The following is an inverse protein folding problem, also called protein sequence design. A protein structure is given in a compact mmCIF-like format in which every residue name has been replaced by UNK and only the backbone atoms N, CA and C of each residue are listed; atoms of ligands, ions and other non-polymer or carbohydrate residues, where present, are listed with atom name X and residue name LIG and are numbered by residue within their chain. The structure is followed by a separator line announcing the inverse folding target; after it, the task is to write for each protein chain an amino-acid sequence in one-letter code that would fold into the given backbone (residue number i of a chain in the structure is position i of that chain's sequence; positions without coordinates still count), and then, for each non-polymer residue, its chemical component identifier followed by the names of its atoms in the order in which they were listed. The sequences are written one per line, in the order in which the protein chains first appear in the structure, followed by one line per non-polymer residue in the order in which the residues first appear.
data_IF_393074023642
#
_entry.id   IF_393074023642
#
_cell.length_a   1.000
_cell.length_b   1.000
_cell.length_c   1.000
_cell.angle_alpha   90.00
_cell.angle_beta   90.00
_cell.angle_gamma   90.00
#
_symmetry.space_group_name_H-M   'P 1'
#
loop_
_entity.id
_entity.type
_entity.pdbx_description
1 polymer ?
#
# COMPACT_ATOMS: atom_id res chain seq x y z
N UNK A 1 -19.18 8.03 1.82
CA UNK A 1 -18.47 6.45 1.55
C UNK A 1 -19.92 5.61 2.20
N UNK A 2 -20.55 4.45 2.29
CA UNK A 2 -21.33 4.17 3.02
C UNK A 2 -20.55 2.48 2.85
N UNK A 3 -20.81 2.29 4.46
CA UNK A 3 -20.71 0.64 4.96
C UNK A 3 -21.84 -0.13 5.79
N UNK A 4 -21.63 -1.23 5.12
CA UNK A 4 -22.56 -2.44 5.73
C UNK A 4 -21.99 -3.76 6.41
N UNK A 5 -22.23 -4.32 7.74
CA UNK A 5 -21.54 -5.04 8.06
C UNK A 5 -21.10 -4.65 9.17
N UNK A 6 -20.37 -5.74 9.99
CA UNK A 6 -19.68 -5.63 11.21
C UNK A 6 -18.22 -5.93 11.34
N UNK A 7 -17.61 -6.57 12.98
CA UNK A 7 -16.19 -6.30 12.81
C UNK A 7 -15.35 -7.49 12.15
N UNK A 8 -16.06 -8.64 11.64
CA UNK A 8 -15.46 -9.77 10.74
C UNK A 8 -15.52 -9.67 8.97
N UNK A 9 -16.88 -9.04 8.83
CA UNK A 9 -17.33 -8.62 7.35
C UNK A 9 -17.68 -7.16 7.36
N UNK A 10 -17.50 -6.18 5.92
CA UNK A 10 -17.33 -5.19 6.00
C UNK A 10 -17.79 -4.88 4.33
N UNK A 11 -18.59 -4.75 4.09
CA UNK A 11 -19.21 -4.09 2.78
C UNK A 11 -18.96 -2.39 2.42
N UNK A 12 -18.06 -2.27 1.59
CA UNK A 12 -17.96 -0.49 1.66
C UNK A 12 -18.00 0.05 0.07
N UNK A 13 -19.01 1.01 0.18
CA UNK A 13 -18.98 1.39 -1.06
C UNK A 13 -19.23 2.94 -0.92
N UNK A 14 -18.32 3.78 -2.32
CA UNK A 14 -17.97 4.65 -2.18
C UNK A 14 -18.01 5.29 -3.13
N UNK A 15 -18.26 6.91 -3.65
CA UNK A 15 -18.55 7.92 -4.57
C UNK A 15 -17.24 9.04 -4.62
N UNK A 16 -16.41 9.28 -5.26
CA UNK A 16 -15.30 10.36 -5.35
C UNK A 16 -15.29 11.15 -6.38
N UNK A 17 -14.83 12.54 -6.19
CA UNK A 17 -14.93 13.54 -7.24
C UNK A 17 -13.37 12.94 -8.04
N UNK A 18 -13.56 12.44 -9.06
CA UNK A 18 -12.63 12.30 -10.55
C UNK A 18 -11.83 13.32 -10.89
N UNK A 19 -11.58 14.33 -10.19
CA UNK A 19 -11.07 16.07 -10.80
C UNK A 19 -9.82 16.03 -9.92
N UNK A 20 -8.62 16.26 -10.12
CA UNK A 20 -7.28 16.84 -9.48
C UNK A 20 -7.14 17.52 -9.86
N UNK A 21 -7.77 18.55 -11.07
CA UNK A 21 -6.94 19.91 -11.75
C UNK A 21 -7.84 21.08 -10.84
N UNK A 22 -8.88 20.74 -11.08
CA UNK A 22 -10.01 22.10 -10.05
C UNK A 22 -10.00 21.78 -9.14
N UNK A 23 -10.83 23.38 -8.14
CA UNK A 23 -10.90 23.25 -7.33
C UNK A 23 -12.29 22.51 -7.32
N UNK A 24 -11.91 22.23 -5.28
CA UNK A 24 -13.11 21.14 -5.25
C UNK A 24 -15.03 22.14 -4.66
N UNK A 25 -14.97 23.22 -5.83
CA UNK A 25 -16.13 23.43 -5.52
C UNK A 25 -17.31 22.90 -6.08
N UNK A 26 -17.06 22.13 -7.13
CA UNK A 26 -18.38 20.96 -7.57
C UNK A 26 -17.68 20.08 -8.02
N UNK A 27 -17.92 18.96 -6.82
CA UNK A 27 -17.28 17.63 -6.32
C UNK A 27 -18.32 16.98 -7.80
N UNK A 28 -17.91 15.62 -8.75
CA UNK A 28 -18.68 14.98 -9.79
C UNK A 28 -19.06 15.68 -10.84
N UNK A 29 -18.50 16.79 -11.47
CA UNK A 29 -19.37 17.46 -12.55
C UNK A 29 -18.25 16.77 -13.61
N UNK A 30 -16.99 16.84 -13.17
CA UNK A 30 -15.53 16.26 -14.30
C UNK A 30 -15.43 15.22 -14.10
N UNK A 31 -15.67 14.04 -13.24
CA UNK A 31 -15.59 12.86 -13.38
C UNK A 31 -16.11 11.99 -11.71
N UNK A 32 -16.05 11.07 -11.96
CA UNK A 32 -16.46 9.83 -10.30
C UNK A 32 -15.67 8.74 -10.33
N UNK A 33 -14.97 8.68 -9.38
CA UNK A 33 -14.36 7.46 -9.17
C UNK A 33 -15.79 6.58 -8.08
N UNK A 34 -16.03 5.21 -8.77
CA UNK A 34 -16.57 5.07 -7.71
C UNK A 34 -15.89 3.36 -7.05
N UNK A 35 -15.91 3.24 -6.05
CA UNK A 35 -15.59 2.09 -5.02
C UNK A 35 -16.33 0.98 -4.88
N UNK A 36 -16.06 -0.29 -5.01
CA UNK A 36 -16.69 -0.78 -4.13
C UNK A 36 -15.55 -2.19 -3.45
N UNK A 37 -15.93 -2.30 -2.16
CA UNK A 37 -14.39 -3.20 -1.12
C UNK A 37 -15.42 -3.68 -0.03
N UNK A 38 -14.96 -5.01 -0.11
CA UNK A 38 -15.75 -6.35 0.98
C UNK A 38 -13.76 -6.49 1.68
N UNK A 39 -14.21 -6.43 3.76
CA UNK A 39 -13.31 -6.66 4.05
C UNK A 39 -13.63 -8.10 4.83
N UNK A 40 -12.89 -9.14 4.88
CA UNK A 40 -13.22 -9.99 5.88
C UNK A 40 -11.78 -9.72 6.75
N UNK A 41 -12.49 -10.48 8.34
CA UNK A 41 -11.35 -10.77 8.99
C UNK A 41 -11.75 -11.35 10.03
N UNK A 42 -10.62 -12.41 10.78
CA UNK A 42 -11.04 -13.46 11.08
C UNK A 42 -9.92 -14.23 11.75
N UNK A 43 -9.84 -15.36 12.85
CA UNK A 43 -8.82 -16.14 12.83
C UNK A 43 -8.84 -17.45 11.77
N UNK A 44 -7.28 -17.62 11.63
CA UNK A 44 -7.17 -19.10 11.48
C UNK A 44 -5.73 -20.16 11.89
N UNK A 45 -6.30 -20.71 13.27
CA UNK A 45 -5.40 -21.56 13.94
C UNK A 45 -5.34 -20.35 14.49
N UNK A 46 -3.65 -20.37 15.20
CA UNK A 46 -2.83 -19.32 16.05
C UNK A 46 -3.15 -17.53 15.77
N UNK A 47 -3.49 -17.29 14.48
CA UNK A 47 -3.34 -16.20 13.87
C UNK A 47 -4.45 -15.39 13.85
N UNK A 48 -4.20 -14.13 13.36
CA UNK A 48 -5.02 -13.62 12.66
C UNK A 48 -4.79 -12.83 11.37
N UNK A 49 -6.20 -13.12 10.22
CA UNK A 49 -6.05 -12.49 8.71
C UNK A 49 -7.23 -11.57 8.95
N UNK A 50 -6.38 -11.05 8.03
CA UNK A 50 -7.56 -10.41 7.35
C UNK A 50 -7.36 -10.16 5.55
N UNK A 51 -8.97 -9.75 4.64
CA UNK A 51 -8.53 -9.85 3.32
C UNK A 51 -9.55 -8.63 2.74
N UNK A 52 -8.88 -8.12 2.22
CA UNK A 52 -9.81 -7.44 1.34
C UNK A 52 -10.02 -7.66 -0.27
N UNK A 53 -11.06 -7.73 -1.11
CA UNK A 53 -11.42 -7.50 -2.29
C UNK A 53 -12.01 -6.38 -2.66
N UNK A 54 -11.63 -5.96 -3.69
CA UNK A 54 -12.13 -4.55 -4.07
C UNK A 54 -12.51 -4.46 -6.18
N UNK A 55 -13.19 -3.55 -6.22
CA UNK A 55 -13.59 -3.07 -7.54
C UNK A 55 -13.89 -2.22 -7.80
N UNK A 56 -13.18 -1.00 -8.67
CA UNK A 56 -13.05 0.44 -9.09
C UNK A 56 -13.88 0.67 -10.52
N UNK A 57 -14.62 1.53 -10.76
CA UNK A 57 -15.06 2.06 -11.61
C UNK A 57 -14.54 3.96 -12.05
N UNK A 58 -13.64 4.17 -12.74
CA UNK A 58 -13.51 5.82 -12.86
C UNK A 58 -14.43 6.12 -14.22
N UNK A 59 -15.37 7.32 -14.29
CA UNK A 59 -15.63 7.56 -15.28
C UNK A 59 -15.69 8.97 -15.46
N UNK A 60 -14.73 9.88 -16.33
CA UNK A 60 -14.41 10.77 -16.47
C UNK A 60 -15.53 11.89 -17.56
N UNK A 61 -15.49 13.07 -17.98
CA UNK A 61 -15.83 13.81 -18.84
C UNK A 61 -14.91 13.32 -19.86
N UNK A 62 -15.22 13.02 -21.33
CA UNK A 62 -14.46 12.73 -22.24
C UNK A 62 -13.76 14.22 -22.80
N UNK A 63 -14.21 15.32 -22.70
CA UNK A 63 -13.43 16.60 -22.98
C UNK A 63 -11.78 16.64 -21.82
N UNK A 64 -12.27 15.90 -20.57
CA UNK A 64 -11.03 16.13 -19.57
C UNK A 64 -10.36 15.09 -19.65
N UNK A 65 -10.82 14.13 -20.23
CA UNK A 65 -10.28 12.86 -20.51
C UNK A 65 -8.64 12.78 -21.01
N UNK A 66 -8.05 13.51 -22.19
CA UNK A 66 -6.25 14.03 -22.20
C UNK A 66 -6.26 14.27 -21.04
N UNK A 67 -6.85 14.78 -20.11
CA UNK A 67 -5.84 15.42 -19.08
C UNK A 67 -5.70 14.96 -17.64
N UNK A 68 -6.72 14.58 -17.57
CA UNK A 68 -7.35 13.51 -16.26
C UNK A 68 -7.60 12.08 -16.34
N UNK A 69 -7.18 12.00 -17.46
CA UNK A 69 -7.04 10.12 -17.88
C UNK A 69 -8.37 10.10 -18.07
N UNK A 70 -8.32 8.89 -19.01
CA UNK A 70 -9.48 8.32 -19.32
C UNK A 70 -10.34 7.24 -18.58
N UNK A 71 -11.64 6.81 -19.19
CA UNK A 71 -12.52 5.83 -18.13
C UNK A 71 -11.94 4.54 -18.25
N UNK A 72 -11.88 4.14 -17.19
CA UNK A 72 -11.24 2.81 -16.39
C UNK A 72 -11.90 2.04 -15.38
N UNK A 73 -11.64 1.01 -15.36
CA UNK A 73 -12.31 0.09 -14.11
C UNK A 73 -11.44 -1.03 -14.52
N UNK A 74 -10.98 -1.61 -12.59
CA UNK A 74 -10.18 -2.47 -12.03
C UNK A 74 -10.65 -2.94 -11.16
N UNK A 75 -9.82 -3.87 -10.31
CA UNK A 75 -9.74 -4.98 -9.49
C UNK A 75 -9.15 -5.20 -7.99
N UNK A 76 -8.89 -5.03 -7.10
CA UNK A 76 -8.04 -5.09 -6.57
C UNK A 76 -7.86 -6.04 -5.20
N UNK A 77 -7.19 -6.54 -4.68
CA UNK A 77 -7.53 -7.59 -3.24
C UNK A 77 -6.21 -7.25 -2.39
N UNK A 78 -6.34 -7.71 -1.14
CA UNK A 78 -5.03 -7.62 -0.10
C UNK A 78 -5.25 -8.61 0.77
N UNK A 79 -4.12 -9.27 1.08
CA UNK A 79 -4.15 -10.84 2.37
C UNK A 79 -3.29 -10.39 3.11
N UNK A 80 -3.73 -9.73 4.64
CA UNK A 80 -2.52 -9.89 5.33
C UNK A 80 -2.58 -11.36 6.89
N UNK A 81 -1.66 -12.15 7.01
CA UNK A 81 -2.10 -12.90 8.11
C UNK A 81 -0.58 -12.61 9.10
N UNK A 82 -1.04 -12.44 10.60
CA UNK A 82 -0.76 -12.25 11.40
C UNK A 82 -0.63 -13.40 12.12
N UNK A 83 0.64 -14.19 13.07
CA UNK A 83 1.40 -15.31 13.90
C UNK A 83 2.32 -14.63 14.89
N UNK A 84 2.18 -15.52 15.77
CA UNK A 84 3.35 -15.75 17.42
C UNK A 84 3.95 -16.84 16.59
N UNK A 85 5.34 -16.92 16.41
CA UNK A 85 5.94 -18.10 16.49
C UNK A 85 7.69 -17.57 16.56
N UNK A 86 8.12 -18.84 17.82
CA UNK A 86 9.68 -18.86 17.82
C UNK A 86 9.69 -17.47 19.15
N UNK A 87 8.71 -16.96 19.58
CA UNK A 87 8.82 -16.05 20.80
C UNK A 87 8.74 -14.27 19.76
N UNK A 88 8.40 -14.63 18.04
CA UNK A 88 8.32 -12.95 17.34
C UNK A 88 7.10 -13.16 16.58
N UNK A 89 6.79 -11.91 16.55
CA UNK A 89 5.63 -11.73 16.07
C UNK A 89 5.67 -11.41 14.39
N UNK A 90 5.00 -12.54 13.69
CA UNK A 90 5.43 -12.19 12.01
C UNK A 90 4.21 -12.01 11.16
N UNK A 91 4.46 -11.12 10.00
CA UNK A 91 2.89 -10.84 9.52
C UNK A 91 3.68 -11.06 7.75
N UNK A 92 2.12 -12.18 7.20
CA UNK A 92 2.24 -11.95 5.71
C UNK A 92 1.61 -11.18 5.41
N UNK A 93 2.01 -10.81 4.00
CA UNK A 93 0.93 -9.95 3.33
C UNK A 93 1.33 -10.52 1.95
N UNK A 94 -0.19 -10.11 1.11
CA UNK A 94 -0.42 -10.72 -0.58
C UNK A 94 -1.23 -9.05 -0.71
N UNK A 95 -0.62 -8.77 -1.65
CA UNK A 95 -2.02 -7.75 -2.46
C UNK A 95 -1.57 -7.86 -3.77
N UNK A 96 -2.54 -7.50 -5.05
CA UNK A 96 -2.85 -7.36 -6.37
C UNK A 96 -3.73 -6.56 -6.89
N UNK A 97 -3.93 -6.87 -7.70
CA UNK A 97 -4.62 -5.47 -8.68
C UNK A 97 -4.31 -5.89 -10.50
N UNK A 98 -5.72 -5.37 -10.57
CA UNK A 98 -5.77 -5.47 -12.60
C UNK A 98 -7.02 -4.61 -12.95
N UNK A 99 -6.21 -3.77 -14.13
CA UNK A 99 -7.00 -2.54 -14.88
C UNK A 99 -6.65 -2.77 -16.49
N UNK A 100 -6.72 -4.23 -16.88
CA UNK A 100 -6.96 -4.63 -18.02
C UNK A 100 -6.59 -3.68 -19.16
N UNK A 101 -7.73 -2.15 -19.13
CA UNK A 101 -8.40 -1.64 -20.28
C UNK A 101 -7.25 -1.07 -20.84
N UNK A 102 -6.58 -1.27 -22.10
CA UNK A 102 -5.84 -0.43 -23.25
C UNK A 102 -5.47 0.71 -22.54
N UNK A 103 -5.69 1.51 -22.12
CA UNK A 103 -5.33 2.92 -21.40
C UNK A 103 -4.54 2.66 -20.28
N UNK A 104 -4.50 1.90 -19.21
CA UNK A 104 -3.84 1.99 -17.94
C UNK A 104 -2.55 1.76 -18.73
N UNK A 105 -1.55 2.34 -18.18
CA UNK A 105 -0.04 2.05 -17.93
C UNK A 105 0.22 1.09 -17.10
N UNK A 106 -0.59 1.00 -15.93
CA UNK A 106 0.06 -0.68 -15.45
C UNK A 106 -1.10 -1.62 -15.25
N UNK A 107 -1.35 -2.58 -16.66
CA UNK A 107 -2.70 -3.27 -16.43
C UNK A 107 -2.80 -4.36 -15.46
N UNK A 108 -1.26 -4.89 -14.28
CA UNK A 108 -1.70 -5.88 -13.49
C UNK A 108 -0.17 -5.50 -12.53
N UNK A 109 -0.43 -5.68 -11.39
CA UNK A 109 0.41 -5.88 -9.95
C UNK A 109 -0.01 -6.94 -9.32
N UNK A 110 1.28 -7.32 -8.64
CA UNK A 110 1.39 -8.00 -7.43
C UNK A 110 2.42 -8.07 -6.71
N UNK A 111 2.45 -8.10 -5.46
CA UNK A 111 3.05 -7.66 -4.20
C UNK A 111 2.53 -8.96 -2.84
N UNK A 112 4.19 -9.22 -2.48
CA UNK A 112 3.90 -9.91 -1.25
C UNK A 112 4.88 -9.81 -0.24
N UNK A 113 4.74 -9.89 0.64
CA UNK A 113 6.18 -10.12 1.73
C UNK A 113 5.87 -10.45 3.28
N UNK A 114 6.89 -10.54 4.05
CA UNK A 114 6.84 -10.71 5.13
C UNK A 114 7.18 -9.59 6.50
N UNK A 115 6.92 -9.79 7.44
CA UNK A 115 7.59 -8.63 8.41
C UNK A 115 7.51 -9.64 10.06
N UNK A 116 8.39 -8.76 10.56
CA UNK A 116 8.52 -9.62 12.15
C UNK A 116 8.93 -8.69 12.86
N UNK A 117 8.48 -8.20 14.09
CA UNK A 117 8.79 -7.46 15.09
C UNK A 117 9.60 -8.76 16.56
N UNK A 118 9.91 -7.60 17.51
CA UNK A 118 10.31 -8.06 18.47
C UNK A 118 11.88 -9.04 18.09
N UNK A 119 11.97 -8.93 17.25
CA UNK A 119 13.36 -9.99 17.00
C UNK A 119 14.55 -9.11 17.68
N UNK A 120 14.23 -8.06 18.39
CA UNK A 120 15.35 -7.14 19.57
C UNK A 120 14.21 -8.02 20.96
N UNK A 121 14.68 -8.14 21.79
CA UNK A 121 13.22 -8.37 22.88
C UNK A 121 13.66 -6.82 23.80
N UNK A 122 15.08 -6.16 23.73
CA UNK A 122 14.22 -4.70 24.22
C UNK A 122 14.19 -3.49 23.50
N UNK A 123 13.79 -3.64 22.27
CA UNK A 123 13.06 -3.10 21.30
C UNK A 123 12.04 -3.59 20.49
N UNK A 124 10.59 -3.74 21.08
CA UNK A 124 9.71 -4.23 20.82
C UNK A 124 9.04 -3.15 19.44
N UNK A 125 9.20 -2.20 19.65
CA UNK A 125 8.91 -1.64 18.14
C UNK A 125 9.72 -1.21 16.81
N UNK A 126 10.69 -2.38 16.75
CA UNK A 126 11.36 -2.73 16.05
C UNK A 126 11.29 -3.45 14.96
N UNK A 127 10.33 -3.26 13.84
CA UNK A 127 10.62 -4.35 12.70
C UNK A 127 11.40 -4.36 11.23
N UNK A 128 11.17 -5.67 11.37
CA UNK A 128 12.44 -6.00 10.03
C UNK A 128 11.23 -6.66 8.97
N UNK A 129 11.49 -6.24 7.77
CA UNK A 129 10.35 -6.27 6.68
C UNK A 129 11.32 -7.02 5.19
N UNK A 130 10.28 -8.12 4.71
CA UNK A 130 11.48 -8.05 3.19
C UNK A 130 10.36 -8.46 2.46
N UNK A 131 9.88 -8.13 0.84
CA UNK A 131 9.03 -8.24 -0.18
C UNK A 131 9.49 -8.26 -1.49
N UNK A 132 8.43 -8.91 -2.27
CA UNK A 132 8.87 -8.39 -3.30
C UNK A 132 7.42 -7.72 -3.98
N UNK A 133 7.65 -7.39 -5.49
CA UNK A 133 6.19 -6.71 -6.26
C UNK A 133 6.65 -6.70 -7.31
N UNK A 134 5.80 -7.21 -8.66
CA UNK A 134 5.84 -7.06 -9.61
C UNK A 134 4.94 -6.42 -10.62
N UNK A 135 5.21 -5.66 -11.38
CA UNK A 135 4.07 -4.42 -11.90
C UNK A 135 4.39 -5.27 -13.68
N UNK A 136 3.86 -5.56 -14.65
CA UNK A 136 3.44 -5.29 -16.01
C UNK A 136 3.28 -3.55 -16.74
N UNK A 137 3.61 -3.17 -17.44
CA UNK A 137 3.97 -2.48 -17.72
C UNK A 137 3.34 -2.47 -19.37
N UNK A 138 2.47 -1.35 -19.69
CA UNK A 138 1.93 -1.54 -21.51
C UNK A 138 2.63 -0.62 -21.80
N UNK A 139 2.81 -1.83 -23.42
CA UNK A 139 3.94 -1.54 -24.15
C UNK A 139 5.39 -1.65 -24.44
N UNK A 140 5.74 -2.16 -22.93
CA UNK A 140 7.10 -2.55 -22.39
C UNK A 140 7.16 -3.63 -22.61
N UNK A 141 8.72 -4.28 -23.11
CA UNK A 141 9.16 -5.48 -23.25
C UNK A 141 9.01 -6.33 -21.97
N UNK A 142 9.23 -5.69 -21.06
CA UNK A 142 9.67 -6.40 -19.18
C UNK A 142 8.39 -5.30 -18.37
N UNK A 143 7.91 -6.61 -17.72
CA UNK A 143 7.46 -6.28 -16.13
C UNK A 143 8.71 -5.86 -15.54
N UNK A 144 8.21 -4.55 -14.72
CA UNK A 144 9.78 -4.11 -13.36
C UNK A 144 9.34 -5.46 -12.53
N UNK A 145 10.37 -5.56 -11.85
CA UNK A 145 10.55 -6.70 -10.79
C UNK A 145 11.07 -5.97 -9.42
N UNK A 146 10.66 -5.37 -8.10
CA UNK A 146 11.00 -4.79 -6.85
C UNK A 146 11.47 -5.73 -5.73
N UNK A 147 12.65 -5.83 -5.14
CA UNK A 147 12.71 -6.77 -4.21
C UNK A 147 13.47 -5.94 -2.98
N UNK A 148 12.82 -5.94 -1.72
CA UNK A 148 13.24 -5.01 -1.02
C UNK A 148 13.36 -5.45 0.67
N UNK A 149 14.35 -4.99 1.11
CA UNK A 149 14.74 -5.50 2.59
C UNK A 149 14.95 -4.21 3.05
N UNK A 150 13.78 -3.74 4.56
CA UNK A 150 13.78 -2.56 5.13
C UNK A 150 13.41 -2.79 6.60
N UNK A 151 13.99 -1.97 7.67
CA UNK A 151 13.63 -2.43 8.79
C UNK A 151 13.31 -0.71 9.31
N UNK A 152 12.68 -1.05 10.71
CA UNK A 152 12.44 0.25 11.17
C UNK A 152 12.78 0.00 12.64
N UNK A 153 13.80 1.13 13.19
CA UNK A 153 14.11 0.93 14.12
C UNK A 153 14.42 1.91 15.50
N UNK A 154 14.05 1.98 16.45
CA UNK A 154 13.71 3.17 17.62
C UNK A 154 15.16 3.42 18.21
N UNK A 155 15.88 4.44 17.45
CA UNK A 155 16.94 5.25 18.13
C UNK A 155 16.83 5.80 19.52
N UNK A 156 15.59 6.77 19.79
CA UNK A 156 15.23 6.79 20.97
C UNK A 156 13.65 7.41 21.10
N UNK A 157 13.21 8.07 22.04
CA UNK A 157 11.67 8.70 22.14
C UNK A 157 11.23 9.74 20.98
N UNK A 158 10.23 9.15 19.84
CA UNK A 158 9.89 9.99 18.98
C UNK A 158 11.42 9.90 17.65
N UNK A 159 12.05 9.07 17.78
CA UNK A 159 13.08 9.20 16.64
C UNK A 159 13.20 7.73 16.38
N UNK A 160 12.72 7.51 14.73
CA UNK A 160 13.06 6.02 14.04
C UNK A 160 13.49 6.13 12.84
N UNK A 161 14.75 5.25 12.89
CA UNK A 161 15.60 5.40 11.93
C UNK A 161 14.71 4.08 10.36
N UNK A 162 14.46 4.21 9.22
CA UNK A 162 14.22 2.95 8.51
C UNK A 162 15.14 3.25 6.99
N UNK A 163 16.32 2.43 7.57
CA UNK A 163 17.25 1.96 5.98
C UNK A 163 16.30 0.91 5.23
N UNK A 164 16.44 0.56 3.84
CA UNK A 164 15.53 0.30 3.12
C UNK A 164 16.78 -0.03 1.87
N UNK A 165 16.64 -1.18 1.28
CA UNK A 165 17.37 -1.65 0.47
C UNK A 165 16.58 -2.00 -0.69
N UNK A 166 16.92 -2.22 -1.76
CA UNK A 166 16.03 -2.68 -2.64
C UNK A 166 17.12 -2.59 -4.19
N UNK A 167 16.59 -4.16 -5.17
CA UNK A 167 16.37 -4.30 -6.23
C UNK A 167 15.73 -4.26 -7.04
N UNK A 168 15.79 -3.49 -8.19
CA UNK A 168 14.83 -3.62 -9.17
C UNK A 168 15.49 -3.71 -10.44
N UNK A 169 14.90 -5.06 -10.72
CA UNK A 169 14.87 -6.05 -11.86
C UNK A 169 13.56 -5.04 -13.21
N UNK A 170 14.08 -4.52 -14.25
CA UNK A 170 14.02 -3.85 -15.21
C UNK A 170 12.89 -2.74 -15.07
N UNK A 171 14.08 -1.68 -14.50
CA UNK A 171 13.05 -0.41 -13.62
C UNK A 171 12.27 0.85 -15.39
N UNK A 172 11.27 0.65 -15.07
CA UNK A 172 10.57 1.00 -16.24
C UNK A 172 10.01 0.39 -17.46
N UNK A 173 10.38 -0.62 -16.74
CA UNK A 173 10.33 -1.57 -18.12
C UNK A 173 11.26 -2.42 -19.20
N UNK A 174 12.51 -1.49 -18.96
CA UNK A 174 13.69 -1.65 -20.22
C UNK A 174 14.93 -1.06 -19.82
N UNK A 175 14.97 -0.31 -18.27
CA UNK A 175 15.84 -0.05 -18.18
C UNK A 175 17.15 -1.23 -17.31
N UNK A 176 18.12 -1.05 -16.84
CA UNK A 176 19.10 -2.23 -16.21
C UNK A 176 18.58 -2.17 -15.05
N UNK A 177 18.82 -4.06 -14.24
CA UNK A 177 18.47 -3.59 -12.97
C UNK A 177 19.53 -2.78 -12.04
N UNK A 178 18.95 -2.14 -11.01
CA UNK A 178 19.60 -1.55 -10.10
C UNK A 178 19.48 -2.06 -8.71
N UNK A 179 20.29 -1.48 -7.81
CA UNK A 179 20.68 -1.61 -6.13
C UNK A 179 20.22 -0.01 -5.88
N UNK A 180 19.21 0.09 -4.87
CA UNK A 180 19.13 1.62 -4.47
C UNK A 180 19.09 1.13 -2.84
N UNK A 181 19.41 2.28 -2.52
CA UNK A 181 19.54 2.36 -0.54
C UNK A 181 18.60 3.64 -0.31
N UNK A 182 17.82 3.41 0.29
CA UNK A 182 17.35 4.75 0.99
C UNK A 182 17.67 4.26 2.60
N UNK A 183 17.89 5.57 3.14
CA UNK A 183 17.66 5.91 4.91
C UNK A 183 16.34 7.46 4.99
N UNK A 184 15.78 6.67 5.81
CA UNK A 184 14.38 7.54 5.92
C UNK A 184 14.65 7.69 7.65
N UNK A 185 14.13 9.13 8.37
CA UNK A 185 14.46 9.11 9.60
C UNK A 185 13.33 9.68 9.54
N UNK A 186 12.27 9.34 11.00
CA UNK A 186 10.90 9.29 10.99
C UNK A 186 10.87 10.57 12.81
N UNK A 187 10.16 11.41 12.81
CA UNK A 187 11.00 12.46 13.79
C UNK A 187 9.46 12.62 14.64
N UNK A 188 8.51 11.91 15.36
CA UNK A 188 7.40 12.66 16.48
C UNK A 188 7.74 13.62 17.22
N UNK A 189 7.44 14.96 16.55
CA UNK A 189 7.84 16.21 17.48
C UNK A 189 7.40 16.17 19.26
N UNK A 190 6.20 15.57 19.34
CA UNK A 190 5.33 15.80 19.75
C UNK A 190 6.28 14.52 21.39
N UNK A 191 6.63 13.55 20.92
CA UNK A 191 6.98 12.59 21.51
C UNK A 191 8.55 12.78 21.87
N UNK A 192 9.13 13.53 21.03
CA UNK A 192 10.72 13.88 21.17
C UNK A 192 10.86 14.89 22.11
N UNK A 193 9.54 16.21 22.31
CA UNK A 193 9.73 17.17 23.14
C UNK A 193 9.04 17.10 24.13
N UNK A 194 8.25 15.98 24.46
CA UNK A 194 7.84 15.46 26.08
C UNK A 194 8.99 14.53 26.80
N UNK A 195 9.97 14.26 25.84
CA UNK A 195 11.80 13.17 26.50
C UNK A 195 12.57 14.12 26.16
N UNK A 196 12.47 15.61 26.32
CA UNK A 196 13.46 16.67 26.35
C UNK A 196 12.62 17.18 27.61
N UNK A 197 11.60 17.28 28.80
CA UNK A 197 11.44 17.79 29.25
C UNK A 197 10.16 19.12 28.51
N UNK A 198 10.21 19.23 27.64
CA UNK A 198 9.47 20.31 27.22
C UNK A 198 7.22 19.68 27.06
N UNK A 199 7.02 20.96 28.38
CA UNK A 199 4.96 20.72 28.17
C UNK A 199 4.82 21.60 27.06
N UNK A 200 4.16 20.17 26.24
CA UNK A 200 3.08 20.51 24.99
C UNK A 200 1.83 20.27 24.88
#
# INVERSE_FOLDING_TARGET
MVALGGDHHLLEAGVFGADAMHPYRQPFTHGALMLLQYTQAGKLGAGDYTIKLGAFRNRQNAQLAPRLGPQTSGFFGAMEYRFDALGLNWGAFLVGGGAPKPVNAVPWYAGAGLRVKNWFPNHPDDVLSAGASRVSLRGLPHAETNYEVTGIFALGPGVKLQPDLQVIVHPGGQLPTALVGILRVDIDLVQWAKSQGVAL
#
